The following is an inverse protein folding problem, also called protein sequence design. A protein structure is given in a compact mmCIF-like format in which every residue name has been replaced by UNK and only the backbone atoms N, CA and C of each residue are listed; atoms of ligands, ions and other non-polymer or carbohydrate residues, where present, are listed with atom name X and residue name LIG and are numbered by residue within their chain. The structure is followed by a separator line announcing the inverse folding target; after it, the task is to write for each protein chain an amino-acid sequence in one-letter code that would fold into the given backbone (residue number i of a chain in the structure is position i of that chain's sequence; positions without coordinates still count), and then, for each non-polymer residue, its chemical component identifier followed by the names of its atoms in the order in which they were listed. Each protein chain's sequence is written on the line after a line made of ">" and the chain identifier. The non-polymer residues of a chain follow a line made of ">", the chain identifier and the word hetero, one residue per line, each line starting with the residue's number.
data_IF_059245724790
#
_entry.id   IF_059245724790
#
_cell.length_a   1.000
_cell.length_b   1.000
_cell.length_c   1.000
_cell.angle_alpha   90.00
_cell.angle_beta   90.00
_cell.angle_gamma   90.00
#
_symmetry.space_group_name_H-M   'P 1'
#
loop_
_entity.id
_entity.type
_entity.pdbx_description
1 polymer ?
#
# COMPACT_ATOMS: atom_id res chain seq x y z
N UNK A 1 14.16 -58.73 20.42
CA UNK A 1 15.17 -58.03 20.87
C UNK A 1 15.54 -56.69 20.10
N UNK A 2 14.55 -55.65 19.85
CA UNK A 2 14.56 -53.98 20.48
C UNK A 2 15.39 -53.29 19.56
N UNK A 3 14.40 -52.49 18.50
CA UNK A 3 13.97 -51.43 18.83
C UNK A 3 15.04 -49.76 18.98
N UNK A 4 14.20 -49.44 17.74
CA UNK A 4 15.08 -47.84 17.66
C UNK A 4 13.94 -47.05 16.88
N UNK A 5 13.20 -46.25 17.03
CA UNK A 5 12.21 -45.48 16.89
C UNK A 5 13.29 -43.95 16.46
N UNK A 6 12.54 -43.38 15.04
CA UNK A 6 12.93 -42.04 15.01
C UNK A 6 11.83 -41.62 14.12
N UNK A 7 10.78 -41.11 14.32
CA UNK A 7 9.57 -40.05 14.06
C UNK A 7 10.57 -38.90 13.78
N UNK A 8 10.98 -38.16 12.67
CA UNK A 8 11.09 -36.71 12.59
C UNK A 8 10.25 -36.30 11.70
N UNK A 9 9.69 -35.26 11.18
CA UNK A 9 9.24 -34.05 10.57
C UNK A 9 8.60 -34.45 8.77
N UNK A 10 7.20 -34.65 9.37
CA UNK A 10 6.00 -34.60 8.49
C UNK A 10 6.86 -32.98 7.49
N UNK A 11 6.27 -33.63 6.11
CA UNK A 11 6.45 -32.83 4.58
C UNK A 11 5.39 -32.00 4.83
N UNK A 12 4.51 -31.48 5.82
CA UNK A 12 3.33 -30.73 6.08
C UNK A 12 3.94 -29.43 6.56
N UNK A 13 5.23 -28.85 6.89
CA UNK A 13 5.35 -27.83 7.01
C UNK A 13 6.16 -26.84 6.08
N UNK A 14 5.83 -26.93 4.95
CA UNK A 14 6.07 -26.41 3.44
C UNK A 14 4.67 -25.17 4.12
N UNK A 15 5.35 -24.12 4.26
CA UNK A 15 5.00 -22.76 4.58
C UNK A 15 4.21 -22.77 2.87
N UNK A 16 2.44 -23.08 2.63
CA UNK A 16 1.67 -23.04 1.71
C UNK A 16 1.90 -21.43 1.30
N UNK A 17 1.98 -21.00 0.53
CA UNK A 17 2.16 -19.74 -0.31
C UNK A 17 1.01 -19.73 -0.77
N UNK A 18 -0.21 -19.64 0.03
CA UNK A 18 -1.46 -19.25 0.03
C UNK A 18 -1.41 -17.60 -0.75
N UNK A 19 -2.64 -17.36 -1.46
CA UNK A 19 -3.06 -16.20 -2.06
C UNK A 19 -2.81 -15.08 -1.07
N UNK A 20 -1.93 -14.77 -1.01
CA UNK A 20 -1.59 -13.82 -0.25
C UNK A 20 -2.98 -12.22 -0.20
N UNK A 21 -3.00 -12.92 1.28
CA UNK A 21 -4.24 -12.14 1.74
C UNK A 21 -4.26 -10.21 1.98
N UNK A 22 -5.22 -9.61 1.18
CA UNK A 22 -5.10 -8.05 1.23
C UNK A 22 -4.67 -7.78 2.61
N UNK A 23 -3.88 -7.02 2.86
CA UNK A 23 -3.48 -6.23 4.20
C UNK A 23 -4.56 -5.16 4.82
N UNK A 24 -4.37 -5.04 5.69
CA UNK A 24 -5.60 -4.13 6.55
C UNK A 24 -4.48 -2.58 7.19
N UNK A 25 -5.13 -2.27 6.59
CA UNK A 25 -4.55 -0.37 6.96
C UNK A 25 -4.99 -0.02 8.75
N UNK A 26 -3.69 -0.19 9.16
CA UNK A 26 -3.53 0.61 10.56
C UNK A 26 -2.83 2.02 11.09
N UNK A 27 -3.35 2.53 11.63
CA UNK A 27 -2.62 3.89 12.60
C UNK A 27 -1.82 3.06 13.31
N UNK A 28 -0.01 3.70 13.28
CA UNK A 28 0.69 3.41 14.16
C UNK A 28 0.25 4.05 15.34
N UNK A 29 -0.33 5.35 15.25
CA UNK A 29 -0.38 5.76 16.84
C UNK A 29 -1.63 5.25 17.88
N UNK A 30 -1.93 4.33 17.70
CA UNK A 30 -3.26 3.86 17.86
C UNK A 30 -2.35 2.32 18.57
N UNK A 31 -1.15 2.04 18.54
CA UNK A 31 -0.66 0.71 18.74
C UNK A 31 -0.16 1.36 20.27
N UNK A 32 -0.62 0.43 21.37
CA UNK A 32 -0.47 0.48 22.40
C UNK A 32 -0.02 -0.79 23.41
N UNK A 33 1.26 -0.96 24.05
CA UNK A 33 1.91 -2.39 24.76
C UNK A 33 1.42 -3.12 23.61
N UNK A 34 2.18 -3.79 22.30
CA UNK A 34 2.06 -4.44 21.84
C UNK A 34 0.37 -4.65 20.70
N UNK A 35 -0.46 -3.63 21.25
CA UNK A 35 -1.83 -4.03 20.95
C UNK A 35 -2.30 -3.14 20.14
N UNK A 36 -3.47 -3.00 19.16
CA UNK A 36 -3.84 -1.93 17.87
C UNK A 36 -5.54 -2.43 18.05
N UNK A 37 -5.81 -0.95 18.08
CA UNK A 37 -7.48 -0.97 17.38
C UNK A 37 -7.24 -0.99 16.40
N UNK A 38 -8.00 -1.67 15.58
CA UNK A 38 -8.47 -1.19 13.84
C UNK A 38 -9.62 -0.34 13.84
N UNK A 39 -9.97 0.24 12.85
CA UNK A 39 -10.52 1.33 12.64
C UNK A 39 -11.74 0.47 12.35
N UNK A 40 -13.37 1.11 12.25
CA UNK A 40 -14.65 0.95 12.02
C UNK A 40 -14.16 0.12 10.74
N UNK A 41 -13.96 0.46 9.35
CA UNK A 41 -13.37 0.29 8.11
C UNK A 41 -12.95 -1.12 8.18
N UNK A 42 -11.78 -1.19 8.83
CA UNK A 42 -10.89 -2.47 8.72
C UNK A 42 -11.87 -3.48 9.41
N UNK A 43 -12.22 -2.66 10.65
CA UNK A 43 -13.31 -4.26 11.82
C UNK A 43 -14.12 -4.78 10.83
N UNK A 44 -15.10 -3.71 9.78
CA UNK A 44 -16.17 -4.73 8.38
C UNK A 44 -15.31 -5.41 7.63
N UNK A 45 -13.91 -4.87 7.01
CA UNK A 45 -13.39 -5.37 6.60
C UNK A 45 -13.00 -6.60 7.02
N UNK A 46 -12.81 -6.94 8.30
CA UNK A 46 -12.86 -8.13 9.03
C UNK A 46 -13.74 -9.11 9.04
N UNK A 47 -14.76 -8.38 9.12
CA UNK A 47 -15.97 -9.34 8.78
C UNK A 47 -16.57 -9.91 8.08
N UNK A 48 -16.36 -9.44 6.41
CA UNK A 48 -16.51 -9.51 4.94
C UNK A 48 -15.79 -10.67 5.04
N UNK A 49 -14.75 -10.64 5.04
CA UNK A 49 -13.57 -11.31 4.86
C UNK A 49 -13.82 -12.98 5.83
N UNK A 50 -14.38 -12.83 6.72
CA UNK A 50 -14.92 -14.25 7.82
C UNK A 50 -13.79 -14.28 8.43
N UNK A 51 -12.87 -13.60 8.74
CA UNK A 51 -11.53 -13.07 9.80
C UNK A 51 -12.01 -13.96 11.05
N UNK A 52 -11.30 -14.99 11.86
CA UNK A 52 -11.84 -15.52 13.10
C UNK A 52 -10.77 -15.16 14.30
N UNK A 53 -11.26 -14.33 15.82
CA UNK A 53 -10.71 -14.67 16.33
C UNK A 53 -9.13 -15.67 16.92
N UNK A 54 -7.97 -15.57 16.80
CA UNK A 54 -7.33 -16.15 16.63
C UNK A 54 -6.53 -16.34 15.77
N UNK A 55 -6.60 -15.91 14.42
CA UNK A 55 -6.40 -15.98 13.15
C UNK A 55 -5.13 -14.92 13.05
N UNK A 56 -4.32 -15.28 12.44
CA UNK A 56 -3.02 -13.80 11.78
C UNK A 56 -3.71 -13.42 10.61
N UNK A 57 -3.39 -11.91 10.56
CA UNK A 57 -3.70 -11.11 9.14
C UNK A 57 -2.88 -10.04 9.30
N UNK A 58 -1.85 -9.81 8.28
CA UNK A 58 -1.29 -8.76 7.60
C UNK A 58 -1.85 -7.58 7.53
N UNK A 59 -0.93 -6.85 8.02
CA UNK A 59 -1.17 -5.37 8.46
C UNK A 59 -0.52 -4.44 7.71
N UNK A 60 -0.78 -3.06 7.25
CA UNK A 60 0.13 -2.11 6.73
C UNK A 60 0.02 -0.49 7.63
N UNK A 61 1.03 0.32 8.01
CA UNK A 61 0.66 1.51 8.39
C UNK A 61 0.84 2.60 7.45
N UNK A 62 1.36 2.36 6.04
CA UNK A 62 1.19 3.23 4.35
C UNK A 62 2.47 4.03 4.77
N UNK A 63 2.83 3.66 5.92
CA UNK A 63 4.42 4.44 6.13
C UNK A 63 5.75 3.43 5.86
N UNK A 64 5.37 2.25 5.60
CA UNK A 64 6.45 1.79 5.17
C UNK A 64 7.05 0.69 6.43
N UNK A 65 5.85 0.15 7.24
CA UNK A 65 5.81 -0.88 7.70
C UNK A 65 4.96 -1.33 7.75
N UNK A 66 5.35 -3.37 7.56
CA UNK A 66 4.44 -4.17 7.97
C UNK A 66 4.28 -4.95 8.82
N UNK A 67 3.23 -5.52 9.29
CA UNK A 67 2.62 -6.04 10.98
C UNK A 67 2.27 -7.85 10.43
N UNK A 68 1.90 -8.47 11.31
CA UNK A 68 1.78 -9.67 11.30
C UNK A 68 0.82 -9.23 12.48
N UNK A 69 -0.67 -9.60 12.53
CA UNK A 69 -1.40 -9.21 13.88
C UNK A 69 -2.09 -10.85 13.85
N UNK A 70 -2.22 -10.83 15.32
CA UNK A 70 -3.33 -11.78 15.54
C UNK A 70 -4.70 -11.12 16.58
N UNK A 71 -5.55 -11.70 15.57
CA UNK A 71 -7.16 -10.77 16.36
C UNK A 71 -7.13 -11.31 17.36
N UNK A 72 -7.39 -10.14 18.64
CA UNK A 72 -7.45 -11.09 19.73
C UNK A 72 -9.47 -10.58 20.01
N UNK A 73 -9.74 -9.79 19.82
CA UNK A 73 -11.40 -9.23 19.16
C UNK A 73 -11.89 -9.11 18.54
N UNK A 74 -13.01 -9.36 17.66
CA UNK A 74 -13.88 -8.97 16.73
C UNK A 74 -15.40 -8.94 17.11
N UNK A 75 -15.80 -7.77 17.63
CA UNK A 75 -17.44 -7.84 17.95
C UNK A 75 -18.24 -6.64 17.62
N UNK A 76 -19.00 -6.65 16.63
CA UNK A 76 -19.60 -5.30 16.15
C UNK A 76 -18.34 -4.61 15.63
N UNK A 77 -18.20 -3.19 15.94
CA UNK A 77 -17.44 -2.71 15.14
C UNK A 77 -15.60 -2.40 15.78
N UNK A 78 -15.83 -3.16 16.85
CA UNK A 78 -14.89 -3.50 18.16
C UNK A 78 -13.90 -4.28 17.98
N UNK A 79 -12.59 -4.17 16.87
CA UNK A 79 -11.54 -4.98 16.67
C UNK A 79 -10.24 -4.82 17.35
N UNK A 80 -9.24 -6.02 18.05
CA UNK A 80 -8.54 -5.82 18.49
C UNK A 80 -7.75 -6.84 18.70
N UNK A 81 -6.29 -6.09 18.12
CA UNK A 81 -5.55 -6.69 17.75
C UNK A 81 -4.13 -7.07 18.53
N UNK A 82 -3.14 -7.92 17.80
CA UNK A 82 -2.28 -8.31 19.46
C UNK A 82 -1.05 -8.36 17.76
N UNK A 83 0.01 -7.48 18.04
CA UNK A 83 1.41 -7.68 17.08
C UNK A 83 2.07 -8.83 17.34
N UNK A 84 2.50 -9.78 16.41
CA UNK A 84 2.97 -11.03 16.67
C UNK A 84 4.41 -10.34 15.96
N UNK A 85 4.24 -9.96 14.78
CA UNK A 85 5.81 -9.64 14.52
C UNK A 85 5.35 -7.79 13.56
N UNK A 86 6.86 -7.14 13.78
CA UNK A 86 7.09 -6.38 13.19
C UNK A 86 8.12 -6.18 11.85
N UNK A 87 7.89 -5.09 10.58
CA UNK A 87 9.05 -4.97 9.96
C UNK A 87 9.26 -3.97 9.14
N UNK A 88 9.77 -3.18 9.26
CA UNK A 88 10.54 -1.99 8.64
C UNK A 88 10.83 -2.97 7.10
N UNK A 89 9.94 -2.59 5.78
CA UNK A 89 10.37 -2.42 5.01
C UNK A 89 11.51 -1.28 4.03
N UNK A 90 12.56 -1.72 4.47
CA UNK A 90 13.55 -0.94 4.16
C UNK A 90 14.03 -0.99 2.40
N UNK A 91 13.09 -1.71 2.08
CA UNK A 91 12.67 -2.38 0.37
C UNK A 91 12.61 -1.06 -0.85
N UNK A 92 11.76 0.06 -0.23
CA UNK A 92 11.41 0.99 -0.58
C UNK A 92 12.88 2.10 -0.77
N UNK A 93 13.71 1.78 -0.89
CA UNK A 93 15.01 1.92 -0.62
C UNK A 93 15.23 2.94 -1.88
N UNK A 94 16.00 4.18 -1.82
CA UNK A 94 16.31 4.89 -2.81
C UNK A 94 16.82 4.12 -4.14
N UNK A 95 16.71 5.12 -5.51
CA UNK A 95 15.83 6.44 -5.43
C UNK A 95 14.67 5.61 -5.84
N UNK A 96 13.63 7.21 -4.77
CA UNK A 96 12.03 6.98 -4.53
C UNK A 96 11.72 7.76 -6.13
N UNK A 97 11.01 6.77 -6.43
CA UNK A 97 10.37 7.33 -8.05
C UNK A 97 9.22 8.40 -7.58
N UNK A 98 9.36 9.29 -8.50
CA UNK A 98 8.27 10.29 -7.87
C UNK A 98 7.53 10.07 -9.54
N UNK A 99 6.02 9.79 -9.80
CA UNK A 99 5.57 9.91 -11.12
C UNK A 99 4.85 11.08 -11.64
N UNK A 100 5.45 12.31 -12.32
CA UNK A 100 4.70 12.76 -12.64
C UNK A 100 3.41 12.74 -14.24
N UNK A 101 2.52 12.68 -13.74
CA UNK A 101 1.75 12.42 -14.74
C UNK A 101 0.41 13.16 -15.16
N UNK A 102 -0.04 13.41 -17.03
CA UNK A 102 -0.94 14.10 -17.48
C UNK A 102 -2.30 13.33 -16.68
N UNK A 103 -3.35 14.09 -16.14
CA UNK A 103 -4.72 13.35 -15.64
C UNK A 103 -5.48 13.31 -17.01
N UNK A 104 -6.14 12.37 -17.00
CA UNK A 104 -6.65 11.49 -18.12
C UNK A 104 -8.28 11.97 -18.24
N UNK A 105 -9.62 11.44 -19.11
CA UNK A 105 -10.50 11.85 -18.60
C UNK A 105 -10.90 10.38 -18.78
N UNK A 106 -11.93 10.19 -17.82
CA UNK A 106 -12.70 8.92 -17.49
C UNK A 106 -11.67 8.32 -16.36
N UNK A 107 -11.88 7.04 -16.10
CA UNK A 107 -10.68 6.17 -15.04
C UNK A 107 -9.64 5.48 -15.44
N UNK A 108 -9.20 6.15 -16.65
CA UNK A 108 -7.78 6.01 -16.76
C UNK A 108 -6.87 6.67 -15.68
N UNK A 109 -7.22 7.91 -15.20
CA UNK A 109 -6.26 8.17 -13.80
C UNK A 109 -6.20 7.26 -13.01
N UNK A 110 -7.15 6.43 -12.93
CA UNK A 110 -7.80 5.72 -11.47
C UNK A 110 -6.47 4.35 -11.84
N UNK A 111 -6.62 4.05 -13.05
CA UNK A 111 -5.67 2.70 -13.66
C UNK A 111 -4.47 3.08 -13.40
N UNK A 112 -3.90 4.44 -13.33
CA UNK A 112 -2.48 4.82 -13.40
C UNK A 112 -2.05 4.89 -11.45
N UNK A 113 -3.21 5.46 -11.13
CA UNK A 113 -2.79 5.29 -9.52
C UNK A 113 -2.44 3.99 -9.18
N UNK A 114 -3.91 3.37 -9.50
CA UNK A 114 -3.67 1.55 -9.19
C UNK A 114 -2.12 1.11 -9.46
N UNK A 115 -1.62 1.35 -10.52
CA UNK A 115 -0.43 0.54 -11.20
C UNK A 115 0.42 0.82 -10.72
N UNK A 116 0.62 2.42 -10.32
CA UNK A 116 1.96 3.36 -10.17
C UNK A 116 2.15 2.59 -8.35
N UNK A 117 0.70 2.49 -7.87
CA UNK A 117 1.05 2.17 -6.44
C UNK A 117 1.63 0.36 -6.06
N UNK A 118 1.11 0.16 -7.05
CA UNK A 118 1.66 -1.65 -7.82
C UNK A 118 3.13 -1.70 -8.20
N UNK A 119 3.82 -0.99 -8.66
CA UNK A 119 5.53 -0.82 -8.71
C UNK A 119 6.43 0.18 -7.88
N UNK A 120 6.03 0.32 -7.48
CA UNK A 120 6.78 1.30 -6.23
C UNK A 120 7.33 2.38 -6.16
N UNK A 121 5.82 3.55 -7.45
CA UNK A 121 6.08 4.54 -6.93
C UNK A 121 5.68 5.01 -5.79
N UNK A 122 6.71 6.22 -5.50
CA UNK A 122 6.56 6.81 -3.91
C UNK A 122 5.91 8.46 -3.90
N UNK A 123 5.78 8.89 -4.69
CA UNK A 123 4.33 10.08 -5.30
C UNK A 123 4.00 9.94 -6.32
N UNK A 124 3.00 10.15 -6.63
CA UNK A 124 1.78 10.75 -8.27
C UNK A 124 1.77 12.19 -7.91
N UNK A 125 1.83 12.83 -8.84
CA UNK A 125 2.04 14.10 -9.09
C UNK A 125 1.12 14.25 -10.54
N UNK A 126 -0.30 14.87 -10.28
CA UNK A 126 -1.18 14.68 -11.30
C UNK A 126 -0.99 16.20 -12.19
N UNK A 127 -0.70 16.28 -13.31
CA UNK A 127 -0.70 17.50 -14.45
C UNK A 127 -1.49 17.84 -14.40
N UNK A 128 -1.85 19.10 -14.58
CA UNK A 128 -2.61 20.10 -15.82
C UNK A 128 -1.64 19.92 -17.21
N UNK A 129 -2.19 19.86 -18.04
CA UNK A 129 -0.95 19.86 -19.56
C UNK A 129 -1.81 20.56 -20.67
N UNK A 130 -1.36 21.71 -21.59
CA UNK A 130 -2.13 22.38 -22.59
C UNK A 130 -2.99 21.46 -22.91
N UNK A 131 -3.09 20.29 -23.72
CA UNK A 131 -3.29 19.49 -24.15
C UNK A 131 -4.46 18.59 -23.34
N UNK A 132 -4.52 18.83 -22.03
CA UNK A 132 -5.16 18.37 -20.99
C UNK A 132 -6.78 19.08 -20.76
N UNK A 133 -7.63 18.04 -21.07
CA UNK A 133 -8.90 18.66 -20.59
C UNK A 133 -9.83 18.52 -19.49
N UNK A 134 -8.86 17.86 -18.07
CA UNK A 134 -9.44 17.08 -16.99
C UNK A 134 -9.10 18.11 -16.04
N UNK A 135 -9.74 18.84 -15.48
CA UNK A 135 -9.70 19.55 -14.18
C UNK A 135 -9.66 18.92 -13.13
N UNK A 136 -8.89 19.01 -11.95
CA UNK A 136 -8.60 17.94 -10.86
C UNK A 136 -9.62 18.19 -9.66
N UNK A 137 -10.41 18.65 -9.67
CA UNK A 137 -11.28 19.25 -8.63
C UNK A 137 -11.91 17.86 -8.15
N UNK A 138 -12.55 18.18 -6.74
CA UNK A 138 -12.80 17.22 -6.07
C UNK A 138 -12.35 15.18 -6.81
N UNK A 139 -11.21 15.36 -6.85
CA UNK A 139 -10.82 13.87 -7.21
C UNK A 139 -9.45 13.16 -6.05
N UNK A 140 -8.92 14.16 -5.66
CA UNK A 140 -7.57 13.89 -4.82
C UNK A 140 -8.16 12.73 -3.80
N UNK A 141 -9.40 12.78 -2.99
CA UNK A 141 -9.67 11.73 -1.93
C UNK A 141 -10.27 10.31 -2.82
N UNK A 142 -10.09 10.66 -4.27
CA UNK A 142 -10.65 9.61 -4.46
C UNK A 142 -9.30 8.15 -4.87
N UNK A 143 -8.80 9.11 -5.54
CA UNK A 143 -6.97 8.91 -5.90
C UNK A 143 -6.55 8.05 -4.24
N UNK A 144 -6.48 8.71 -3.56
CA UNK A 144 -6.01 8.38 -2.50
C UNK A 144 -6.75 6.91 -1.91
N UNK A 145 -8.16 7.35 -1.70
CA UNK A 145 -8.94 5.92 -1.78
C UNK A 145 -8.22 4.62 -2.65
N UNK A 146 -8.25 4.68 -3.86
CA UNK A 146 -7.27 3.94 -4.83
C UNK A 146 -5.64 3.80 -4.58
N UNK A 147 -5.41 4.41 -4.21
CA UNK A 147 -3.81 4.10 -3.63
C UNK A 147 -3.59 3.29 -2.48
N UNK A 148 -4.48 3.85 -1.59
CA UNK A 148 -4.95 2.70 0.06
C UNK A 148 -5.31 1.39 -0.35
N UNK A 149 -6.28 1.15 -1.64
CA UNK A 149 -6.75 -0.20 -1.63
C UNK A 149 -5.54 -0.81 -2.84
N UNK A 150 -5.11 -0.41 -3.40
CA UNK A 150 -3.76 -0.87 -4.16
C UNK A 150 -2.66 -1.34 -3.22
N UNK A 151 -2.38 -0.71 -2.58
CA UNK A 151 -1.30 -0.73 -1.30
C UNK A 151 -1.24 -2.00 -0.76
N UNK A 152 -2.80 -2.01 -0.14
CA UNK A 152 -3.51 -2.93 0.70
C UNK A 152 -3.48 -4.13 0.29
N UNK A 153 -4.02 -4.37 -1.44
CA UNK A 153 -3.96 -5.78 -2.27
C UNK A 153 -2.56 -5.95 -2.51
N UNK A 154 -1.86 -5.20 -2.84
CA UNK A 154 0.05 -5.65 -3.47
C UNK A 154 0.52 -6.28 -2.01
N UNK A 155 -0.01 -5.70 -0.80
CA UNK A 155 0.66 -5.58 0.40
C UNK A 155 1.77 -4.72 0.51
N UNK A 156 2.07 -3.29 -0.09
CA UNK A 156 2.72 -2.70 -0.03
C UNK A 156 2.69 -1.73 0.86
N UNK A 157 3.68 -1.52 1.98
CA UNK A 157 3.57 -1.14 3.61
C UNK A 157 3.80 0.71 3.57
N UNK A 158 4.21 1.00 2.04
CA UNK A 158 4.20 2.62 1.72
C UNK A 158 2.69 2.99 0.77
N UNK A 159 1.78 3.58 1.05
CA UNK A 159 0.98 3.93 0.47
C UNK A 159 1.25 5.22 -0.47
N UNK A 160 1.29 5.65 -1.78
CA UNK A 160 1.66 6.91 -2.52
C UNK A 160 1.38 8.11 -2.15
N UNK A 161 1.97 9.16 -1.79
CA UNK A 161 1.82 10.76 -2.08
C UNK A 161 0.89 10.61 -2.95
N UNK A 162 -0.41 11.81 -2.52
CA UNK A 162 -1.18 11.69 -4.14
C UNK A 162 -1.31 13.23 -3.82
N UNK A 163 -0.03 13.75 -4.70
CA UNK A 163 0.01 15.24 -4.44
C UNK A 163 -0.83 16.19 -5.31
N UNK A 164 -1.14 17.39 -4.59
CA UNK A 164 -2.35 18.75 -5.29
C UNK A 164 -1.90 18.58 -6.79
N UNK A 165 -2.33 18.90 -8.00
CA UNK A 165 -2.86 18.81 -9.15
C UNK A 165 -1.89 20.38 -9.36
N UNK A 166 -1.52 20.38 -10.18
CA UNK A 166 -0.11 21.19 -10.73
C UNK A 166 -0.08 21.27 -12.33
N UNK A 167 0.45 22.61 -12.82
CA UNK A 167 0.80 22.78 -13.81
C UNK A 167 2.32 22.56 -13.99
N UNK A 168 2.35 21.55 -15.86
CA UNK A 168 3.63 20.97 -15.61
C UNK A 168 4.70 22.10 -15.88
N UNK A 169 4.30 23.07 -15.99
CA UNK A 169 5.93 24.40 -15.96
C UNK A 169 6.08 24.73 -14.49
N UNK A 170 5.19 24.35 -13.76
CA UNK A 170 5.79 24.24 -12.26
C UNK A 170 5.97 23.21 -11.49
N UNK A 171 5.79 22.15 -11.71
CA UNK A 171 6.30 20.62 -11.60
C UNK A 171 7.75 20.75 -12.30
N UNK A 172 8.20 20.98 -13.43
CA UNK A 172 9.38 21.15 -13.65
C UNK A 172 10.19 22.16 -12.81
N UNK A 173 9.70 23.31 -12.58
CA UNK A 173 10.72 24.08 -11.79
C UNK A 173 10.73 23.09 -10.56
N UNK A 174 9.54 22.98 -9.87
CA UNK A 174 9.37 22.43 -8.38
C UNK A 174 10.57 20.39 -8.39
N UNK A 175 11.05 20.20 -9.61
CA UNK A 175 11.47 18.85 -9.57
C UNK A 175 12.88 19.51 -9.61
N UNK A 176 13.26 20.39 -10.54
CA UNK A 176 14.55 21.07 -11.04
C UNK A 176 15.17 21.64 -9.39
N UNK A 177 14.71 22.28 -8.80
CA UNK A 177 14.96 23.31 -7.32
C UNK A 177 15.13 21.30 -6.09
N UNK A 178 14.66 20.66 -6.26
CA UNK A 178 14.26 18.83 -5.77
C UNK A 178 15.69 18.12 -5.98
N UNK A 179 16.85 18.86 -7.14
CA UNK A 179 17.89 17.62 -7.73
C UNK A 179 17.84 16.43 -8.30
N UNK A 180 16.42 16.35 -8.52
CA UNK A 180 16.13 15.12 -9.14
C UNK A 180 16.41 14.64 -10.20
N UNK A 181 16.58 13.66 -10.39
CA UNK A 181 17.03 12.78 -11.70
C UNK A 181 15.87 13.00 -12.69
N UNK A 182 15.99 13.74 -13.62
CA UNK A 182 14.42 13.77 -14.54
C UNK A 182 14.44 12.43 -15.80
N UNK A 183 13.80 11.92 -15.64
CA UNK A 183 13.50 11.30 -16.99
C UNK A 183 11.80 11.23 -17.51
N UNK A 184 12.18 11.50 -18.83
CA UNK A 184 10.81 12.38 -19.58
C UNK A 184 10.54 11.05 -20.76
N UNK A 185 9.70 10.69 -20.93
CA UNK A 185 8.72 9.57 -21.78
C UNK A 185 8.03 10.29 -22.90
N UNK A 186 8.95 10.70 -23.76
CA UNK A 186 8.62 11.64 -24.94
C UNK A 186 8.81 10.42 -26.26
N UNK A 187 7.42 10.38 -26.97
CA UNK A 187 7.50 9.60 -27.96
C UNK A 187 7.79 9.93 -29.63
N UNK A 188 8.69 11.62 -29.41
CA UNK A 188 9.73 11.91 -30.52
C UNK A 188 10.90 11.95 -29.86
N UNK A 189 11.83 11.14 -29.34
CA UNK A 189 12.88 10.89 -29.09
C UNK A 189 13.29 9.80 -29.42
N UNK A 190 14.62 10.07 -30.05
CA UNK A 190 15.57 9.52 -31.02
C UNK A 190 16.33 8.52 -29.94
N UNK A 191 16.03 7.35 -29.66
CA UNK A 191 16.43 6.78 -28.64
C UNK A 191 17.75 6.29 -29.11
#
# INVERSE_FOLDING_TARGET
>A
MAVGSETIGSVAERVRWSKRMPAFLIDPDQIQDHRLSFSNDEAHHLRVRRIRQGEIVDAIDGQGTSYRIRLVLLDGNDAIGEIVEQKQEHAEGQPYLHLAVAMMKGQRFDTVVEKATEIGVHTIQPLLTERGVVRGEGKLERWERIAQAAAKQCGRSHIPEIAKVMEFDSVVTSFAERELSLLVADPGADG
#
